data_IF_642439769395
#
_entry.id   IF_642439769395
#
_cell.length_a   1.000
_cell.length_b   1.000
_cell.length_c   1.000
_cell.angle_alpha   90.00
_cell.angle_beta   90.00
_cell.angle_gamma   90.00
#
_symmetry.space_group_name_H-M   'P 1'
#
loop_
_entity.id
_entity.type
_entity.pdbx_description
1 polymer ?
#
# COMPACT_ATOMS: atom_id res chain seq x y z
N UNK A 1 6.54 24.82 53.18
CA UNK A 1 5.46 23.75 53.50
C UNK A 1 5.18 23.24 52.02
N UNK A 2 5.08 24.13 50.84
CA UNK A 2 4.27 23.96 49.50
C UNK A 2 4.98 22.46 48.58
N UNK A 3 6.86 22.28 48.90
CA UNK A 3 7.70 21.52 48.06
C UNK A 3 7.47 19.78 48.52
N UNK A 4 7.20 20.01 50.26
CA UNK A 4 6.93 18.60 50.37
C UNK A 4 5.64 18.02 50.12
N UNK A 5 4.46 18.00 49.85
CA UNK A 5 3.69 17.87 49.26
C UNK A 5 3.48 16.78 47.62
N UNK A 6 4.59 17.48 46.68
CA UNK A 6 5.14 17.02 45.89
C UNK A 6 5.60 15.80 45.48
N UNK A 7 6.36 15.59 46.33
CA UNK A 7 7.49 14.36 46.62
C UNK A 7 6.13 13.02 47.00
N UNK A 8 5.14 13.34 47.37
CA UNK A 8 4.23 11.95 48.54
C UNK A 8 3.18 12.10 47.30
N UNK A 9 3.06 12.71 46.44
CA UNK A 9 2.21 12.18 45.39
C UNK A 9 2.28 10.92 44.68
N UNK A 10 3.98 11.23 44.17
CA UNK A 10 4.71 10.59 43.35
C UNK A 10 5.31 8.84 43.79
N UNK A 11 4.61 8.44 45.05
CA UNK A 11 4.96 7.51 45.69
C UNK A 11 3.55 6.17 45.90
N UNK A 12 2.41 6.28 44.85
CA UNK A 12 1.43 5.38 45.32
C UNK A 12 0.59 5.22 43.92
N UNK A 13 1.11 4.48 43.40
CA UNK A 13 0.60 3.83 41.87
C UNK A 13 1.58 3.35 41.41
N UNK A 14 2.65 2.59 41.84
CA UNK A 14 3.10 0.73 41.34
C UNK A 14 2.34 -0.08 42.20
N UNK A 15 1.55 -0.74 41.86
CA UNK A 15 1.18 -1.94 41.45
C UNK A 15 0.29 -2.61 41.62
N UNK A 16 -0.32 -2.76 40.38
CA UNK A 16 -1.03 -3.84 40.04
C UNK A 16 -0.38 -4.34 38.55
N UNK A 17 -0.03 -5.63 39.39
CA UNK A 17 -0.06 -6.73 38.44
C UNK A 17 -0.64 -7.46 37.38
N UNK A 18 -0.26 -7.90 36.03
CA UNK A 18 -1.02 -8.54 35.39
C UNK A 18 -0.20 -9.49 35.08
N UNK A 19 -0.05 -10.52 35.62
CA UNK A 19 0.71 -11.83 35.17
C UNK A 19 0.20 -12.29 33.94
N UNK A 20 0.88 -12.73 32.94
CA UNK A 20 0.46 -13.12 31.32
C UNK A 20 1.48 -14.05 31.61
N UNK A 21 1.14 -15.54 31.29
CA UNK A 21 1.51 -16.63 30.89
C UNK A 21 2.28 -17.02 29.95
N UNK A 22 3.30 -17.46 29.70
CA UNK A 22 3.54 -17.76 28.45
C UNK A 22 2.68 -18.93 26.97
N UNK A 23 1.89 -18.11 26.58
CA UNK A 23 1.43 -18.85 25.39
C UNK A 23 1.76 -19.42 24.51
N UNK A 24 2.33 -21.26 25.18
CA UNK A 24 2.41 -21.64 24.11
C UNK A 24 2.12 -21.88 22.85
N UNK A 25 3.10 -21.97 22.11
CA UNK A 25 3.04 -22.94 20.44
C UNK A 25 1.99 -23.87 20.77
N UNK A 26 1.39 -23.84 19.54
CA UNK A 26 0.48 -24.64 19.04
C UNK A 26 0.42 -24.07 17.26
N UNK A 27 1.63 -24.99 16.88
CA UNK A 27 1.61 -25.46 15.65
C UNK A 27 0.28 -25.23 15.04
N UNK A 28 -0.19 -24.92 14.36
CA UNK A 28 -1.11 -25.36 13.18
C UNK A 28 -0.75 -25.50 12.06
N UNK A 29 -0.65 -27.26 11.08
CA UNK A 29 0.10 -27.27 9.81
C UNK A 29 -0.31 -26.40 8.69
N UNK A 30 1.08 -26.68 8.08
CA UNK A 30 0.45 -25.68 6.72
C UNK A 30 -0.31 -26.42 5.65
N UNK A 31 -1.50 -25.63 5.04
CA UNK A 31 -1.83 -26.46 3.64
C UNK A 31 -1.16 -26.49 2.79
N UNK A 32 -0.56 -27.82 2.42
CA UNK A 32 0.26 -27.92 1.32
C UNK A 32 -0.14 -27.60 -0.08
N UNK A 33 1.03 -26.29 -0.79
CA UNK A 33 0.58 -25.81 -2.29
C UNK A 33 1.05 -27.37 -2.98
N UNK A 34 -0.10 -27.51 -3.72
CA UNK A 34 0.51 -28.39 -4.82
C UNK A 34 1.27 -27.53 -5.95
N UNK A 35 2.08 -28.65 -7.11
CA UNK A 35 2.66 -28.23 -7.69
C UNK A 35 4.61 -27.40 -8.10
N UNK A 36 4.80 -28.21 -7.76
CA UNK A 36 6.56 -28.36 -8.65
C UNK A 36 5.97 -28.59 -10.23
N UNK A 37 5.86 -27.74 -10.78
CA UNK A 37 6.74 -27.69 -12.19
C UNK A 37 7.43 -26.30 -12.83
N UNK A 38 9.00 -26.79 -12.69
CA UNK A 38 9.70 -25.87 -13.63
C UNK A 38 8.90 -25.62 -15.06
N UNK A 39 9.59 -24.36 -15.42
CA UNK A 39 9.56 -24.01 -16.95
C UNK A 39 10.02 -22.65 -17.31
N UNK A 40 11.53 -22.73 -17.82
CA UNK A 40 12.20 -22.03 -19.23
C UNK A 40 12.43 -20.10 -18.36
N UNK A 41 13.79 -20.20 -18.05
CA UNK A 41 14.49 -19.01 -18.58
C UNK A 41 14.42 -18.77 -20.09
N UNK A 42 13.92 -17.95 -20.46
CA UNK A 42 14.27 -17.61 -21.68
C UNK A 42 15.31 -16.18 -21.82
N UNK A 43 16.56 -17.02 -22.05
CA UNK A 43 17.63 -16.14 -22.80
C UNK A 43 17.73 -14.77 -23.45
N UNK A 44 18.27 -13.71 -23.36
CA UNK A 44 18.54 -12.24 -23.70
C UNK A 44 18.79 -12.34 -25.32
N UNK A 45 18.20 -11.36 -26.03
CA UNK A 45 18.28 -11.00 -27.62
C UNK A 45 17.91 -9.22 -27.03
N UNK A 46 18.70 -8.03 -28.01
CA UNK A 46 19.59 -7.21 -27.78
C UNK A 46 18.13 -5.68 -28.27
N UNK A 47 18.53 -4.98 -26.81
CA UNK A 47 18.41 -3.57 -27.16
C UNK A 47 17.94 -2.88 -28.39
N UNK A 48 17.29 -2.37 -28.73
CA UNK A 48 16.82 -1.80 -30.00
C UNK A 48 16.10 -0.37 -29.31
N UNK A 49 16.80 0.45 -29.91
CA UNK A 49 16.79 2.04 -29.86
C UNK A 49 15.82 2.70 -29.38
N UNK A 50 16.03 2.92 -27.64
CA UNK A 50 14.67 4.04 -27.32
C UNK A 50 15.12 5.35 -28.48
N UNK A 51 14.08 5.84 -29.06
CA UNK A 51 13.63 7.32 -29.33
C UNK A 51 13.46 7.65 -27.95
N UNK A 52 13.93 8.94 -27.73
CA UNK A 52 13.49 9.52 -26.51
C UNK A 52 12.04 10.39 -26.33
N UNK A 53 11.46 10.42 -24.89
CA UNK A 53 10.31 10.30 -24.90
C UNK A 53 10.32 11.84 -25.04
N UNK A 54 9.09 12.25 -26.06
CA UNK A 54 8.63 13.20 -26.11
C UNK A 54 7.96 13.70 -25.05
N UNK A 55 8.47 14.78 -24.54
CA UNK A 55 7.88 15.24 -23.20
C UNK A 55 6.61 15.96 -23.62
N UNK A 56 5.39 15.27 -23.26
CA UNK A 56 3.78 15.78 -23.23
C UNK A 56 3.34 16.53 -21.95
N UNK A 57 3.15 17.49 -22.82
CA UNK A 57 2.21 18.45 -22.44
C UNK A 57 1.31 18.43 -21.36
N UNK A 58 1.04 18.86 -20.36
CA UNK A 58 -0.31 18.80 -18.99
C UNK A 58 -1.46 18.50 -19.43
N UNK A 59 -1.70 18.87 -21.10
CA UNK A 59 -2.84 18.49 -22.08
C UNK A 59 -2.97 17.02 -22.35
N UNK A 60 -1.78 16.39 -22.21
CA UNK A 60 -1.75 14.63 -22.92
C UNK A 60 -1.78 13.61 -21.45
N UNK A 61 -1.96 14.43 -20.27
CA UNK A 61 -1.33 13.35 -19.32
C UNK A 61 -3.08 12.86 -18.95
N UNK A 62 -3.02 11.28 -18.88
CA UNK A 62 -4.38 10.58 -18.84
C UNK A 62 -4.01 10.59 -17.02
N UNK A 63 -5.42 11.00 -16.51
CA UNK A 63 -5.63 10.46 -14.70
C UNK A 63 -6.28 9.70 -14.20
N UNK A 64 -5.43 8.62 -14.27
CA UNK A 64 -6.12 6.99 -13.72
C UNK A 64 -6.42 6.97 -12.14
N UNK A 65 -7.69 6.58 -12.24
CA UNK A 65 -8.17 6.52 -10.85
C UNK A 65 -8.25 5.04 -10.38
N UNK A 66 -7.32 4.54 -9.18
CA UNK A 66 -7.21 3.43 -8.34
C UNK A 66 -7.98 3.27 -7.18
N UNK A 67 -9.52 2.86 -7.47
CA UNK A 67 -10.32 3.12 -6.07
C UNK A 67 -10.83 1.74 -5.53
N UNK A 68 -10.09 1.44 -4.30
CA UNK A 68 -10.06 -0.15 -3.75
C UNK A 68 -10.11 -0.22 -2.32
N UNK A 69 -9.52 -1.37 -2.15
CA UNK A 69 -9.05 -1.83 -0.36
C UNK A 69 -7.80 -1.44 -0.03
N UNK A 70 -6.99 -2.57 0.66
CA UNK A 70 -5.54 -2.66 1.35
C UNK A 70 -4.68 -3.25 -0.15
N UNK A 71 -5.36 -3.89 -1.30
CA UNK A 71 -4.29 -4.20 -2.52
C UNK A 71 -4.17 -3.18 -2.90
N UNK A 72 -4.86 -1.98 -3.10
CA UNK A 72 -4.77 -0.73 -3.69
C UNK A 72 -4.18 0.35 -3.32
N UNK A 73 -4.14 0.32 -1.50
CA UNK A 73 -3.32 1.24 -0.71
C UNK A 73 -1.85 0.47 -0.45
N UNK A 74 -1.18 -0.74 -1.06
CA UNK A 74 -0.50 -0.93 -0.62
C UNK A 74 -0.02 -1.79 0.43
N UNK A 75 -1.09 -2.29 1.37
CA UNK A 75 -1.00 -2.75 2.74
C UNK A 75 0.23 -4.04 3.18
N UNK A 76 0.87 -3.78 3.62
CA UNK A 76 2.17 -4.55 4.01
C UNK A 76 3.68 -4.32 3.04
N UNK A 77 3.34 -3.31 2.55
CA UNK A 77 4.63 -2.85 1.56
C UNK A 77 5.70 -1.49 2.52
N UNK A 78 6.76 -1.67 2.69
CA UNK A 78 7.79 -0.63 2.99
C UNK A 78 7.47 0.72 2.66
N UNK A 79 7.24 0.95 0.87
CA UNK A 79 6.95 2.39 -0.23
C UNK A 79 5.68 1.99 -0.55
N UNK A 80 4.66 2.26 -0.33
CA UNK A 80 3.61 1.79 -1.11
C UNK A 80 3.51 3.06 -1.71
N UNK A 81 4.12 4.04 -2.17
CA UNK A 81 3.80 5.32 -2.66
C UNK A 81 4.65 4.79 -3.83
N UNK A 82 5.38 3.49 -4.04
CA UNK A 82 6.52 3.19 -4.50
C UNK A 82 6.21 1.70 -5.52
N UNK A 83 6.01 1.85 -4.39
CA UNK A 83 5.46 -0.66 -4.62
C UNK A 83 4.34 -0.84 -4.72
N UNK A 84 3.14 -0.02 -4.65
CA UNK A 84 1.63 0.04 -4.61
C UNK A 84 1.51 -0.27 -5.97
N UNK A 85 1.05 -1.54 -6.73
CA UNK A 85 0.57 -1.69 -8.11
C UNK A 85 0.19 -0.08 -8.88
N UNK A 86 -0.47 0.28 -8.29
CA UNK A 86 -1.25 1.69 -8.86
C UNK A 86 0.31 2.75 -9.53
N UNK A 87 1.33 2.72 -8.59
CA UNK A 87 2.36 3.49 -8.91
C UNK A 87 3.22 2.49 -9.50
N UNK A 88 3.37 1.11 -9.87
CA UNK A 88 4.10 0.16 -10.25
C UNK A 88 3.53 0.48 -11.45
N UNK A 89 2.07 0.78 -12.32
CA UNK A 89 1.70 0.84 -13.48
C UNK A 89 1.85 1.74 -13.94
N UNK A 90 2.15 3.15 -12.79
CA UNK A 90 2.39 4.23 -13.50
C UNK A 90 3.48 4.31 -14.22
N UNK A 91 4.28 4.11 -13.23
CA UNK A 91 5.98 3.56 -13.89
C UNK A 91 5.74 3.16 -15.25
N UNK A 92 5.60 1.83 -15.37
CA UNK A 92 5.55 1.15 -16.14
C UNK A 92 4.79 1.71 -17.58
N UNK A 93 3.43 2.72 -17.72
CA UNK A 93 2.56 3.03 -18.39
C UNK A 93 4.17 4.41 -19.07
N UNK A 94 4.79 4.88 -18.05
CA UNK A 94 5.86 5.84 -18.59
C UNK A 94 6.75 5.25 -19.08
N UNK A 95 7.28 3.95 -19.10
CA UNK A 95 8.30 3.26 -19.49
C UNK A 95 8.00 2.48 -21.35
N UNK A 96 6.28 2.56 -21.15
CA UNK A 96 6.10 2.17 -22.36
C UNK A 96 5.69 3.53 -23.37
N UNK A 97 5.84 4.46 -22.88
CA UNK A 97 5.70 6.23 -23.49
C UNK A 97 4.32 6.48 -23.35
N UNK A 98 3.49 6.22 -22.41
CA UNK A 98 1.88 6.16 -22.00
C UNK A 98 2.41 7.64 -21.16
N UNK A 99 2.05 9.13 -20.93
CA UNK A 99 1.73 10.20 -19.86
C UNK A 99 0.71 9.80 -19.37
N UNK A 100 0.84 9.63 -18.19
CA UNK A 100 -0.36 8.36 -17.10
C UNK A 100 0.21 9.07 -15.98
N UNK A 101 -1.38 9.60 -15.00
CA UNK A 101 -1.23 10.11 -13.71
C UNK A 101 -1.81 8.81 -12.67
N UNK A 102 -1.31 7.74 -12.02
CA UNK A 102 -1.78 7.33 -11.20
C UNK A 102 -2.39 7.86 -9.71
N UNK A 103 -3.62 7.99 -9.25
CA UNK A 103 -4.34 8.46 -8.18
C UNK A 103 -4.78 7.07 -7.30
N UNK A 104 -3.82 7.14 -6.49
CA UNK A 104 -4.31 6.05 -5.32
C UNK A 104 -5.02 6.22 -4.35
N UNK A 105 -5.98 5.81 -4.57
CA UNK A 105 -7.68 6.15 -3.78
C UNK A 105 -7.90 4.57 -2.86
N UNK A 106 -6.94 3.85 -2.44
CA UNK A 106 -7.26 2.56 -1.44
C UNK A 106 -7.17 3.07 -0.47
N UNK A 107 -8.37 2.23 0.23
CA UNK A 107 -8.27 1.79 1.67
C UNK A 107 -8.65 0.78 2.60
N UNK A 108 -7.71 0.41 3.30
CA UNK A 108 -7.25 -0.90 3.97
C UNK A 108 -8.61 -1.09 4.73
N UNK A 109 -9.31 -2.76 4.28
CA UNK A 109 -10.22 -3.12 5.06
C UNK A 109 -11.40 -2.51 4.58
N UNK A 110 -11.84 -1.37 3.48
CA UNK A 110 -12.81 -1.11 3.00
C UNK A 110 -13.16 -2.23 2.26
N UNK A 111 -14.91 -1.92 2.27
CA UNK A 111 -15.81 -2.83 1.86
C UNK A 111 -16.64 -2.12 0.66
N UNK A 112 -17.23 -2.67 0.01
CA UNK A 112 -18.41 -1.95 -1.33
C UNK A 112 -19.29 -0.78 -0.53
N UNK A 113 -19.82 -1.32 0.55
CA UNK A 113 -20.80 -0.18 1.52
C UNK A 113 -19.85 1.60 1.90
N UNK A 114 -18.57 0.68 2.32
CA UNK A 114 -17.54 1.86 2.20
C UNK A 114 -17.01 2.93 1.27
N UNK A 115 -16.87 2.32 -0.19
CA UNK A 115 -16.23 2.77 -1.28
C UNK A 115 -17.75 3.65 -1.75
N UNK A 116 -18.95 2.97 -1.48
CA UNK A 116 -20.46 4.11 -2.31
C UNK A 116 -20.22 4.74 -1.39
N UNK A 117 -19.99 5.35 -0.05
CA UNK A 117 -20.39 6.52 0.91
C UNK A 117 -19.25 7.72 0.08
N UNK A 118 -18.70 7.22 -0.55
CA UNK A 118 -17.01 8.09 -0.53
C UNK A 118 -16.87 7.85 -2.05
N UNK A 119 -17.46 7.73 -2.79
CA UNK A 119 -17.42 7.58 -4.55
C UNK A 119 -17.74 9.20 -4.97
N UNK A 120 -18.48 10.05 -4.62
CA UNK A 120 -19.11 10.86 -5.20
C UNK A 120 -17.67 12.10 -4.77
N UNK A 121 -17.06 12.51 -3.59
CA UNK A 121 -16.22 13.43 -3.24
C UNK A 121 -14.64 12.71 -3.83
N UNK A 122 -14.53 11.42 -4.65
CA UNK A 122 -13.18 11.13 -5.34
C UNK A 122 -13.40 11.09 -6.73
N UNK A 123 -14.59 10.99 -6.96
CA UNK A 123 -14.53 11.78 -8.63
C UNK A 123 -14.72 13.00 -8.79
N UNK A 124 -14.76 14.16 -7.61
CA UNK A 124 -14.54 15.57 -7.59
C UNK A 124 -12.75 15.83 -8.58
N UNK A 125 -12.12 15.07 -8.64
CA UNK A 125 -11.27 15.29 -8.90
C UNK A 125 -11.03 14.85 -10.47
N UNK A 126 -12.16 14.36 -11.08
CA UNK A 126 -12.26 14.32 -12.44
C UNK A 126 -11.12 13.69 -13.53
N UNK A 127 -11.12 11.89 -12.81
CA UNK A 127 -10.12 11.07 -13.38
C UNK A 127 -10.72 10.69 -15.05
N UNK A 128 -10.32 10.26 -15.81
CA UNK A 128 -9.87 10.18 -17.13
C UNK A 128 -10.60 8.72 -17.16
N UNK A 129 -10.14 7.72 -16.30
CA UNK A 129 -10.42 6.36 -15.94
C UNK A 129 -10.45 5.87 -14.44
#
# INVERSE_FOLDING_TARGET
MLRLFVLLASLSLLTVGCDRPPSSSLENPDPEPPAAEANAEPEAAPASACTAPTEAGDDDTVTVLFFGDSLTAGFGLADPSADAYPARIEARAREAGWSVRAVNAGVSGETTAGGLRRIEWVLDGEPDV
#
